data_IF_759212423810
#
_entry.id   IF_759212423810
#
_cell.length_a   1.000
_cell.length_b   1.000
_cell.length_c   1.000
_cell.angle_alpha   90.00
_cell.angle_beta   90.00
_cell.angle_gamma   90.00
#
_symmetry.space_group_name_H-M   'P 1'
#
loop_
_entity.id
_entity.type
_entity.pdbx_description
1 polymer ?
#
# COMPACT_ATOMS: atom_id res chain seq x y z
N UNK A 1 17.79 27.10 -45.23
CA UNK A 1 16.97 26.21 -44.03
C UNK A 1 16.02 26.42 -44.77
N UNK A 2 14.89 25.22 -44.71
CA UNK A 2 13.56 24.95 -45.41
C UNK A 2 12.87 25.78 -43.89
N UNK A 3 11.92 25.83 -43.95
CA UNK A 3 10.80 26.49 -42.97
C UNK A 3 10.10 25.20 -42.53
N UNK A 4 10.89 24.55 -40.57
CA UNK A 4 9.98 23.33 -40.55
C UNK A 4 8.36 24.20 -40.39
N UNK A 5 7.20 24.04 -41.20
CA UNK A 5 6.43 24.67 -41.00
C UNK A 5 5.59 24.25 -39.30
N UNK A 6 4.99 24.87 -39.22
CA UNK A 6 3.66 24.62 -37.81
C UNK A 6 3.64 23.02 -37.38
N UNK A 7 3.73 22.10 -36.38
CA UNK A 7 3.25 20.89 -36.27
C UNK A 7 1.84 20.72 -36.12
N UNK A 8 0.74 22.04 -35.76
CA UNK A 8 -0.40 21.83 -35.60
C UNK A 8 -1.44 21.88 -37.44
N UNK A 9 -0.34 22.13 -38.12
CA UNK A 9 -1.48 22.28 -39.36
C UNK A 9 -1.53 21.56 -40.28
N UNK A 10 -0.61 19.92 -39.91
CA UNK A 10 -0.96 18.85 -40.45
C UNK A 10 -2.57 18.09 -40.79
N UNK A 11 -3.23 18.33 -41.95
CA UNK A 11 -4.15 17.10 -42.14
C UNK A 11 -4.28 16.03 -41.72
N UNK A 12 -4.49 15.36 -40.87
CA UNK A 12 -4.13 13.78 -40.32
C UNK A 12 -5.21 13.05 -41.32
N UNK A 13 -6.52 13.71 -42.27
CA UNK A 13 -6.91 12.45 -43.45
C UNK A 13 -6.02 12.51 -44.65
N UNK A 14 -5.49 13.89 -45.23
CA UNK A 14 -4.51 14.12 -45.98
C UNK A 14 -3.30 13.83 -45.60
N UNK A 15 -3.01 13.02 -44.73
CA UNK A 15 -1.48 12.75 -44.16
C UNK A 15 -1.53 10.98 -44.28
N UNK A 16 -2.81 10.41 -43.97
CA UNK A 16 -3.23 9.48 -43.91
C UNK A 16 -3.23 8.66 -45.78
N UNK A 17 -4.06 9.40 -47.10
CA UNK A 17 -3.83 9.46 -48.22
C UNK A 17 -2.52 9.22 -48.67
N UNK A 18 -1.37 10.68 -48.45
CA UNK A 18 -0.68 10.64 -48.69
C UNK A 18 -0.02 9.75 -48.23
N UNK A 19 0.55 8.66 -47.26
CA UNK A 19 1.08 7.22 -46.17
C UNK A 19 0.73 6.43 -47.22
N UNK A 20 -0.43 6.44 -47.57
CA UNK A 20 -1.16 5.05 -48.45
C UNK A 20 -0.47 5.01 -49.87
N UNK A 21 -0.48 5.81 -50.43
CA UNK A 21 0.26 6.04 -52.03
C UNK A 21 1.83 6.05 -52.16
N UNK A 22 2.65 6.88 -50.52
CA UNK A 22 3.94 6.61 -50.91
C UNK A 22 4.48 7.26 -49.51
N UNK A 23 4.92 6.06 -49.00
CA UNK A 23 5.75 6.39 -47.35
C UNK A 23 6.60 7.43 -47.26
N UNK A 24 7.30 7.58 -48.71
CA UNK A 24 8.53 8.71 -48.05
C UNK A 24 7.86 9.96 -48.46
N UNK A 25 6.46 10.17 -49.17
CA UNK A 25 6.32 11.46 -49.27
C UNK A 25 6.02 12.25 -47.95
N UNK A 26 6.40 12.07 -47.20
CA UNK A 26 6.39 12.70 -45.62
C UNK A 26 7.97 12.09 -45.22
N UNK A 27 9.10 13.51 -44.35
CA UNK A 27 10.35 13.01 -43.35
C UNK A 27 9.52 12.38 -42.50
N UNK A 28 10.64 11.51 -41.67
CA UNK A 28 10.58 10.70 -40.69
C UNK A 28 10.08 11.50 -39.20
N UNK A 29 11.25 12.56 -39.23
CA UNK A 29 10.56 13.48 -38.01
C UNK A 29 8.79 13.92 -38.23
N UNK A 30 8.31 14.00 -39.57
CA UNK A 30 6.79 14.51 -39.86
C UNK A 30 5.91 13.22 -39.74
N UNK A 31 5.96 12.12 -39.62
CA UNK A 31 5.62 10.45 -39.41
C UNK A 31 5.61 10.47 -37.82
N UNK A 32 6.59 10.49 -36.50
CA UNK A 32 6.49 10.91 -35.76
C UNK A 32 5.53 11.91 -35.03
N UNK A 33 5.75 13.16 -35.34
CA UNK A 33 5.07 14.28 -34.98
C UNK A 33 2.91 13.52 -35.46
N UNK A 34 2.97 12.67 -36.08
CA UNK A 34 2.08 11.99 -36.53
C UNK A 34 1.26 11.42 -35.17
N UNK A 35 2.38 10.14 -35.41
CA UNK A 35 2.14 9.29 -33.95
C UNK A 35 1.94 10.17 -32.81
N UNK A 36 2.98 10.93 -32.21
CA UNK A 36 2.23 11.52 -30.92
C UNK A 36 0.92 12.54 -31.13
N UNK A 37 0.21 12.65 -32.15
CA UNK A 37 -1.17 13.50 -32.15
C UNK A 37 -2.14 12.57 -32.25
N UNK A 38 -1.63 11.33 -33.18
CA UNK A 38 -2.70 10.42 -32.79
C UNK A 38 -3.07 9.39 -31.69
N UNK A 39 -1.68 9.22 -30.50
CA UNK A 39 -2.05 9.08 -29.42
C UNK A 39 -3.09 9.22 -28.19
N UNK A 40 -3.32 10.70 -27.90
CA UNK A 40 -3.87 11.04 -27.49
C UNK A 40 -5.92 10.63 -27.67
N UNK A 41 -6.23 11.36 -28.91
CA UNK A 41 -7.72 10.59 -29.53
C UNK A 41 -7.84 8.60 -29.26
N UNK A 42 -6.85 8.18 -29.55
CA UNK A 42 -6.66 6.55 -29.39
C UNK A 42 -6.86 6.52 -27.91
N UNK A 43 -5.80 7.15 -27.28
CA UNK A 43 -6.34 6.58 -25.43
C UNK A 43 -7.79 7.15 -25.12
N UNK A 44 -8.34 8.02 -25.65
CA UNK A 44 -9.96 8.31 -25.62
C UNK A 44 -10.69 7.23 -26.49
N UNK A 45 -10.47 6.37 -26.97
CA UNK A 45 -11.12 5.51 -27.67
C UNK A 45 -11.81 5.74 -28.80
N UNK A 46 -11.05 6.94 -29.34
CA UNK A 46 -11.45 7.16 -30.69
C UNK A 46 -9.93 5.98 -31.91
N UNK A 47 -10.63 4.94 -31.60
CA UNK A 47 -9.95 4.22 -32.50
C UNK A 47 -11.01 4.20 -34.43
N UNK A 48 -11.54 5.61 -34.54
CA UNK A 48 -11.84 5.75 -36.48
C UNK A 48 -10.74 5.99 -37.06
N UNK A 49 -11.04 6.02 -38.17
CA UNK A 49 -10.25 6.63 -39.20
C UNK A 49 -10.25 8.61 -39.07
N UNK A 50 -9.07 9.24 -39.32
CA UNK A 50 -8.03 8.91 -39.58
C UNK A 50 -6.97 7.79 -38.79
N UNK A 51 -7.57 7.73 -37.70
CA UNK A 51 -6.53 7.19 -36.43
C UNK A 51 -5.87 5.93 -36.62
N UNK A 52 -6.80 5.27 -36.70
CA UNK A 52 -6.52 3.57 -36.64
C UNK A 52 -5.52 3.26 -38.02
N UNK A 53 -6.02 3.71 -38.81
CA UNK A 53 -5.36 3.79 -40.48
C UNK A 53 -3.80 4.74 -40.13
N UNK A 54 -3.91 5.59 -39.70
CA UNK A 54 -2.57 6.19 -39.15
C UNK A 54 -1.35 4.98 -38.59
N UNK A 55 -1.64 5.13 -37.50
CA UNK A 55 -1.21 3.97 -36.96
C UNK A 55 -0.75 2.80 -37.14
N UNK A 56 -1.82 1.80 -38.09
CA UNK A 56 -1.39 0.78 -38.82
C UNK A 56 -0.14 0.94 -39.64
N UNK A 57 -0.39 1.90 -40.18
CA UNK A 57 0.69 2.40 -41.30
C UNK A 57 1.73 2.72 -40.44
N UNK A 58 1.88 3.09 -40.02
CA UNK A 58 3.18 3.71 -39.22
C UNK A 58 4.21 2.54 -38.47
N UNK A 59 3.26 1.43 -37.92
CA UNK A 59 3.61 0.28 -37.19
C UNK A 59 4.44 -0.52 -38.35
N UNK A 60 4.74 -0.12 -40.03
CA UNK A 60 5.44 -0.73 -40.92
C UNK A 60 6.24 0.04 -41.01
N UNK A 61 6.68 1.17 -40.51
CA UNK A 61 7.37 2.34 -41.15
C UNK A 61 9.08 2.09 -41.28
N UNK A 62 9.31 2.24 -41.88
CA UNK A 62 10.85 1.89 -43.03
C UNK A 62 12.20 1.91 -41.33
N UNK A 63 11.73 3.34 -40.87
CA UNK A 63 13.05 4.03 -39.79
C UNK A 63 12.34 3.55 -38.36
N UNK A 64 13.20 2.91 -37.66
CA UNK A 64 12.53 2.29 -36.51
C UNK A 64 12.24 3.02 -35.43
N UNK A 65 12.55 4.40 -35.60
CA UNK A 65 12.12 5.44 -34.58
C UNK A 65 10.56 5.65 -34.33
N UNK A 66 9.84 5.82 -35.43
CA UNK A 66 8.40 5.69 -35.70
C UNK A 66 7.85 4.38 -34.88
N UNK A 67 8.30 3.22 -35.30
CA UNK A 67 7.73 2.18 -35.18
C UNK A 67 8.13 1.77 -33.28
N UNK A 68 9.32 2.32 -32.62
CA UNK A 68 9.45 2.68 -31.40
C UNK A 68 8.11 3.16 -30.82
N UNK A 69 7.74 4.65 -31.41
CA UNK A 69 7.23 5.30 -30.52
C UNK A 69 5.48 5.35 -31.43
N UNK A 70 5.22 4.01 -31.81
CA UNK A 70 3.80 3.66 -32.36
C UNK A 70 3.94 2.33 -30.91
N UNK A 71 4.64 1.97 -30.98
CA UNK A 71 4.97 0.98 -29.86
C UNK A 71 4.68 1.11 -28.39
N UNK A 72 5.64 2.59 -27.88
CA UNK A 72 4.72 3.39 -27.09
C UNK A 72 3.55 3.90 -26.65
N UNK A 73 3.13 4.20 -27.57
CA UNK A 73 1.56 4.83 -27.99
C UNK A 73 0.75 3.61 -27.37
N UNK A 74 1.00 2.72 -28.24
CA UNK A 74 -0.12 0.89 -27.96
C UNK A 74 0.25 1.04 -26.21
N UNK A 75 1.11 1.45 -25.82
CA UNK A 75 0.50 1.15 -23.77
C UNK A 75 -0.67 1.89 -23.14
N UNK A 76 -1.40 3.14 -24.04
CA UNK A 76 -2.40 3.48 -22.78
C UNK A 76 -3.73 3.20 -24.17
N UNK A 77 -3.62 2.87 -25.22
CA UNK A 77 -4.72 2.63 -26.49
C UNK A 77 -6.06 1.03 -26.09
N UNK A 78 -6.92 1.63 -25.46
CA UNK A 78 -8.16 0.78 -25.24
C UNK A 78 -8.23 -0.70 -25.96
N UNK A 79 -8.16 0.26 -27.29
CA UNK A 79 -8.43 -1.17 -28.29
C UNK A 79 -7.53 -2.09 -28.40
N UNK A 80 -7.85 -3.68 -28.23
CA UNK A 80 -7.32 -4.89 -27.99
C UNK A 80 -6.76 -5.24 -29.34
N UNK A 81 -7.18 -4.83 -30.40
CA UNK A 81 -7.09 -5.45 -31.60
C UNK A 81 -5.66 -4.51 -31.90
N UNK A 82 -5.66 -3.05 -32.02
CA UNK A 82 -4.65 -2.02 -31.98
C UNK A 82 -3.20 -2.79 -30.76
N UNK A 83 -3.69 -3.07 -29.71
CA UNK A 83 -2.70 -3.08 -28.46
C UNK A 83 -2.17 -4.98 -29.17
N UNK A 84 -2.68 -5.49 -29.79
CA UNK A 84 -1.77 -7.05 -30.11
C UNK A 84 -1.26 -6.76 -31.37
N UNK A 85 -0.47 -5.50 -31.67
CA UNK A 85 0.68 -4.77 -32.67
C UNK A 85 1.87 -4.61 -31.69
N UNK A 86 1.68 -4.70 -30.55
CA UNK A 86 2.54 -4.93 -29.25
C UNK A 86 3.36 -6.51 -29.66
N UNK A 87 2.67 -7.53 -29.49
CA UNK A 87 3.37 -8.60 -29.94
C UNK A 87 3.88 -8.65 -30.92
N UNK A 88 3.90 -8.17 -32.43
CA UNK A 88 4.52 -8.08 -33.59
C UNK A 88 6.19 -7.33 -33.45
N UNK A 89 5.74 -6.17 -32.31
CA UNK A 89 6.73 -5.63 -32.05
C UNK A 89 7.88 -6.27 -31.38
N UNK A 90 7.90 -7.29 -31.21
CA UNK A 90 8.02 -8.29 -30.05
C UNK A 90 9.66 -9.17 -30.79
N UNK A 91 9.48 -8.89 -32.31
CA UNK A 91 10.23 -9.62 -33.26
C UNK A 91 10.86 -8.19 -34.14
N UNK A 92 10.41 -7.24 -33.39
CA UNK A 92 11.72 -6.21 -34.65
C UNK A 92 12.66 -6.33 -34.41
N UNK A 93 13.33 -6.23 -35.73
CA UNK A 93 14.88 -5.67 -36.44
C UNK A 93 15.39 -5.11 -35.47
N UNK A 94 14.84 -3.82 -34.80
CA UNK A 94 15.61 -3.07 -33.74
C UNK A 94 15.43 -2.90 -32.04
N UNK A 95 16.21 -3.29 -31.48
CA UNK A 95 16.59 -3.40 -30.24
C UNK A 95 15.75 -2.29 -29.09
N UNK A 96 15.33 -0.97 -29.68
CA UNK A 96 14.62 -0.20 -28.93
C UNK A 96 13.20 -0.38 -28.95
N UNK A 97 12.95 -0.83 -30.57
CA UNK A 97 11.43 -1.25 -30.77
C UNK A 97 10.82 -2.57 -29.66
N UNK A 98 11.96 -3.58 -29.60
CA UNK A 98 11.42 -4.69 -28.98
C UNK A 98 11.00 -4.44 -27.06
N UNK A 99 12.47 -3.21 -27.09
CA UNK A 99 12.22 -3.11 -25.69
C UNK A 99 11.30 -2.48 -25.36
N UNK A 100 10.56 -0.96 -26.09
CA UNK A 100 9.41 -0.25 -26.42
C UNK A 100 8.30 -1.02 -25.69
N UNK A 101 8.05 -2.29 -26.68
CA UNK A 101 7.03 -3.62 -26.71
C UNK A 101 6.79 -4.15 -25.60
N UNK A 102 7.90 -4.48 -25.03
CA UNK A 102 8.24 -5.44 -23.29
C UNK A 102 7.16 -4.65 -22.75
N UNK A 103 7.81 -3.02 -22.49
CA UNK A 103 7.51 -2.34 -21.38
C UNK A 103 6.06 -1.82 -21.46
N UNK A 104 5.63 -1.86 -23.14
CA UNK A 104 4.21 -1.55 -23.26
C UNK A 104 2.85 -2.88 -23.02
N UNK A 105 3.60 -4.49 -23.08
CA UNK A 105 2.84 -5.06 -22.93
C UNK A 105 2.99 -5.49 -21.36
N UNK A 106 3.95 -5.18 -20.63
CA UNK A 106 3.56 -5.00 -18.92
C UNK A 106 3.27 -4.34 -18.28
N UNK A 107 2.99 -2.82 -18.91
CA UNK A 107 2.38 -1.76 -18.58
C UNK A 107 0.71 -2.10 -18.70
N UNK A 108 0.31 -2.41 -19.87
CA UNK A 108 -0.95 -2.89 -19.50
C UNK A 108 -1.56 -3.78 -18.96
N UNK A 109 -0.93 -5.05 -19.01
CA UNK A 109 -1.02 -6.26 -18.15
C UNK A 109 -1.24 -5.65 -16.23
N UNK A 110 0.19 -4.80 -15.91
CA UNK A 110 -0.36 -4.27 -14.80
C UNK A 110 -1.45 -3.24 -14.99
N UNK A 111 -2.24 -2.53 -15.60
CA UNK A 111 -3.50 -1.69 -15.97
C UNK A 111 -4.47 -2.73 -15.53
N UNK A 112 -4.78 -3.52 -16.50
CA UNK A 112 -5.46 -5.10 -16.92
C UNK A 112 -5.44 -5.56 -15.09
N UNK A 113 -4.87 -5.94 -14.58
CA UNK A 113 -4.80 -6.69 -13.03
C UNK A 113 -5.53 -5.37 -12.17
N UNK A 114 -5.16 -4.18 -12.46
CA UNK A 114 -5.53 -3.31 -11.34
C UNK A 114 -6.77 -2.93 -11.85
N UNK A 115 -7.31 -3.10 -13.00
CA UNK A 115 -8.81 -2.66 -13.57
C UNK A 115 -9.80 -4.01 -12.76
N UNK A 116 -9.05 -5.21 -12.83
CA UNK A 116 -9.31 -6.23 -12.55
C UNK A 116 -9.47 -6.51 -10.95
N UNK A 117 -8.70 -6.02 -10.43
CA UNK A 117 -8.76 -5.92 -8.98
C UNK A 117 -9.74 -5.44 -8.64
N UNK A 118 -10.04 -4.02 -8.59
CA UNK A 118 -10.90 -3.04 -8.79
C UNK A 118 -12.70 -3.69 -8.92
N UNK A 119 -12.80 -4.11 -10.13
CA UNK A 119 -14.06 -4.99 -10.63
C UNK A 119 -14.48 -5.57 -9.86
N UNK A 120 -13.49 -6.74 -9.00
CA UNK A 120 -13.56 -7.71 -8.11
C UNK A 120 -14.15 -7.60 -6.93
N UNK A 121 -13.54 -6.11 -6.78
CA UNK A 121 -13.54 -5.83 -4.70
C UNK A 121 -15.17 -5.38 -5.05
N UNK A 122 -16.01 -4.15 -5.95
CA UNK A 122 -16.99 -3.87 -6.00
C UNK A 122 -17.97 -5.24 -6.17
N UNK A 123 -18.16 -5.90 -7.05
CA UNK A 123 -18.39 -7.48 -7.73
C UNK A 123 -19.19 -7.69 -6.08
N UNK A 124 -17.88 -8.00 -5.52
CA UNK A 124 -17.67 -8.48 -4.26
C UNK A 124 -18.59 -8.06 -2.74
N UNK A 125 -18.99 -6.42 -2.88
CA UNK A 125 -19.19 -5.57 -2.05
C UNK A 125 -20.61 -5.93 -2.68
N UNK A 126 -21.31 -5.34 -3.77
CA UNK A 126 -22.52 -5.53 -4.30
C UNK A 126 -22.98 -7.26 -3.94
N UNK A 127 -22.24 -8.44 -4.40
CA UNK A 127 -22.77 -10.00 -3.83
C UNK A 127 -23.11 -10.00 -2.17
N UNK A 128 -22.15 -9.70 -1.66
CA UNK A 128 -22.31 -9.63 -0.15
C UNK A 128 -23.57 -8.67 0.26
N UNK A 129 -23.73 -7.62 -0.64
CA UNK A 129 -25.13 -7.08 0.29
C UNK A 129 -25.94 -7.05 -0.13
N UNK A 130 -26.50 -8.04 -1.47
CA UNK A 130 -27.33 -9.31 -2.14
C UNK A 130 -27.70 -10.14 -0.80
N UNK A 131 -26.67 -10.59 -0.52
CA UNK A 131 -26.67 -12.37 0.22
C UNK A 131 -26.92 -11.81 1.73
N UNK A 132 -26.83 -10.62 2.37
CA UNK A 132 -27.56 -10.45 3.39
C UNK A 132 -28.79 -9.47 3.33
N UNK A 133 -29.66 -9.14 2.11
CA UNK A 133 -30.65 -8.77 2.12
C UNK A 133 -31.39 -9.70 1.78
N UNK A 134 -31.19 -10.69 1.30
CA UNK A 134 -31.96 -12.26 0.78
C UNK A 134 -31.96 -13.02 2.02
N UNK A 135 -31.23 -12.77 3.24
CA UNK A 135 -31.29 -13.74 4.34
C UNK A 135 -31.54 -13.21 5.38
N UNK A 136 -31.11 -11.89 5.58
CA UNK A 136 -31.74 -10.82 6.55
C UNK A 136 -32.92 -10.02 6.31
N UNK A 137 -33.67 -9.85 5.09
CA UNK A 137 -34.05 -8.46 4.77
C UNK A 137 -33.84 -6.93 4.57
N UNK A 138 -33.77 -6.01 4.06
CA UNK A 138 -33.48 -4.93 3.70
C UNK A 138 -32.94 -3.97 4.36
N UNK A 139 -34.10 -4.37 5.94
CA UNK A 139 -33.69 -3.72 6.68
C UNK A 139 -32.31 -3.69 7.32
N UNK A 140 -31.75 -4.74 7.78
CA UNK A 140 -30.79 -5.57 8.06
C UNK A 140 -29.56 -4.94 7.14
N UNK A 141 -29.67 -5.00 5.75
CA UNK A 141 -28.74 -4.63 4.94
C UNK A 141 -28.59 -3.01 4.78
N UNK A 142 -29.66 -3.07 4.98
CA UNK A 142 -29.12 -1.14 5.10
C UNK A 142 -28.50 -0.76 6.52
N UNK A 143 -28.88 -1.36 7.36
CA UNK A 143 -28.34 -0.99 8.83
C UNK A 143 -26.27 -1.44 8.76
N UNK A 144 -25.90 -2.57 7.86
CA UNK A 144 -24.93 -2.60 7.87
C UNK A 144 -23.89 -2.16 7.05
N UNK A 145 -25.02 -1.65 5.50
CA UNK A 145 -24.40 -0.58 5.08
C UNK A 145 -24.10 1.03 5.65
N UNK A 146 -25.18 1.06 6.33
CA UNK A 146 -24.77 2.52 7.16
C UNK A 146 -23.36 2.12 7.64
N UNK A 147 -23.31 1.13 8.86
CA UNK A 147 -22.41 0.89 9.71
C UNK A 147 -20.94 0.62 8.57
N UNK A 148 -21.06 0.34 7.59
CA UNK A 148 -19.75 0.31 7.08
C UNK A 148 -19.25 1.65 6.55
N UNK A 149 -20.43 2.49 5.80
CA UNK A 149 -20.08 3.71 5.87
C UNK A 149 -19.89 4.86 7.02
N UNK A 150 -20.37 4.53 8.23
CA UNK A 150 -19.13 5.24 9.45
C UNK A 150 -18.20 4.75 9.74
N UNK A 151 -18.40 3.68 9.78
CA UNK A 151 -16.73 3.19 9.80
C UNK A 151 -15.31 3.73 8.72
N UNK A 152 -15.94 3.80 7.30
CA UNK A 152 -15.23 3.86 6.56
C UNK A 152 -14.87 5.89 6.99
N UNK A 153 -15.65 6.70 6.85
CA UNK A 153 -15.86 8.18 7.66
C UNK A 153 -14.73 8.11 8.26
N UNK A 154 -14.62 7.48 9.94
CA UNK A 154 -14.14 7.53 10.87
C UNK A 154 -12.83 7.36 10.64
N UNK A 155 -12.56 6.06 9.42
CA UNK A 155 -11.16 5.45 9.35
C UNK A 155 -10.41 6.47 8.58
N UNK A 156 -11.14 6.93 7.58
CA UNK A 156 -10.61 8.26 6.57
C UNK A 156 -10.53 9.40 7.15
N UNK A 157 -11.13 10.08 7.43
CA UNK A 157 -11.54 11.13 8.36
C UNK A 157 -9.86 10.73 9.92
N UNK A 158 -10.23 10.20 10.27
CA UNK A 158 -8.93 10.14 11.53
C UNK A 158 -7.62 9.84 10.56
N UNK A 159 -7.16 9.50 9.67
CA UNK A 159 -6.27 9.24 8.61
C UNK A 159 -5.49 10.54 7.84
N UNK A 160 -6.89 10.76 7.48
CA UNK A 160 -6.80 12.34 6.54
C UNK A 160 -6.36 13.37 7.75
N UNK A 161 -6.83 13.59 9.08
CA UNK A 161 -6.46 14.51 9.99
C UNK A 161 -4.93 14.22 10.22
N UNK A 162 -4.43 12.87 10.35
CA UNK A 162 -3.06 12.87 11.00
C UNK A 162 -2.09 13.20 9.51
N UNK A 163 -2.63 12.37 8.39
CA UNK A 163 -1.53 13.25 7.60
C UNK A 163 -1.62 14.58 7.47
N UNK A 164 -2.66 15.48 7.39
CA UNK A 164 -2.58 16.62 7.32
C UNK A 164 -2.17 17.20 8.48
N UNK A 165 -2.29 16.81 9.62
CA UNK A 165 -1.15 17.50 10.91
C UNK A 165 0.23 17.43 10.69
N UNK A 166 0.83 15.82 10.14
CA UNK A 166 2.19 15.69 9.85
C UNK A 166 2.55 16.78 8.85
N UNK A 167 1.48 16.89 7.79
CA UNK A 167 2.05 17.93 6.51
C UNK A 167 2.45 19.45 6.95
N UNK A 168 1.57 19.81 8.07
CA UNK A 168 1.41 21.02 8.67
C UNK A 168 2.93 21.22 9.16
N UNK A 169 2.83 20.43 10.21
CA UNK A 169 4.34 20.31 11.12
C UNK A 169 5.50 20.50 10.10
N UNK A 170 5.70 19.54 8.69
CA UNK A 170 6.37 19.62 7.56
C UNK A 170 6.92 20.95 6.88
N UNK A 171 5.62 21.61 6.58
CA UNK A 171 5.65 22.68 6.13
C UNK A 171 5.91 24.15 7.23
N UNK A 172 6.09 23.49 8.58
CA UNK A 172 6.53 24.94 9.35
C UNK A 172 8.14 24.78 9.60
N UNK A 173 8.41 23.46 9.33
CA UNK A 173 9.57 23.17 9.92
C UNK A 173 10.29 23.52 8.79
N UNK A 174 10.15 23.49 7.07
CA UNK A 174 10.69 24.05 6.24
C UNK A 174 10.70 25.59 6.14
N UNK A 175 9.84 25.72 6.83
CA UNK A 175 9.50 27.25 6.46
C UNK A 175 10.46 28.45 7.27
N UNK A 176 10.34 27.68 8.60
CA UNK A 176 11.41 28.01 9.60
C UNK A 176 12.60 28.03 8.85
N UNK A 177 13.27 26.73 8.22
CA UNK A 177 14.81 26.44 7.84
C UNK A 177 14.76 28.09 6.66
N UNK A 178 13.97 28.15 5.81
CA UNK A 178 13.75 28.90 4.85
C UNK A 178 13.98 30.47 5.43
N UNK A 179 13.22 30.77 6.59
CA UNK A 179 12.98 32.01 6.78
C UNK A 179 15.21 32.22 7.72
N UNK A 180 15.19 31.47 8.47
CA UNK A 180 16.71 31.78 8.81
C UNK A 180 17.90 31.63 7.63
N UNK A 181 17.86 30.34 6.48
CA UNK A 181 18.76 30.91 5.42
C UNK A 181 18.54 32.55 5.23
N UNK A 182 17.57 33.22 4.80
CA UNK A 182 17.06 34.38 4.23
C UNK A 182 17.73 35.23 5.38
N UNK A 183 17.72 35.26 6.48
CA UNK A 183 18.29 36.17 7.40
C UNK A 183 19.77 36.08 8.09
N UNK A 184 20.31 34.97 7.15
CA UNK A 184 21.71 34.39 7.32
C UNK A 184 22.01 34.04 8.98
N UNK A 185 20.74 33.41 9.38
CA UNK A 185 21.31 33.11 10.98
C UNK A 185 21.30 31.15 10.80
N UNK A 186 21.16 30.59 9.70
CA UNK A 186 21.28 29.23 9.90
C UNK A 186 22.36 28.40 10.04
N UNK A 187 22.50 28.14 11.75
CA UNK A 187 23.38 27.62 12.27
C UNK A 187 23.08 25.62 11.78
N UNK A 188 24.32 25.00 11.85
CA UNK A 188 24.34 23.76 11.60
C UNK A 188 23.81 22.58 13.08
N UNK A 189 23.70 23.24 13.89
CA UNK A 189 22.85 22.72 14.55
C UNK A 189 21.52 22.21 14.69
N UNK A 190 20.68 23.89 14.53
CA UNK A 190 19.74 24.08 14.03
C UNK A 190 19.48 23.06 12.77
N UNK A 191 20.19 23.53 12.17
CA UNK A 191 19.40 22.54 10.34
C UNK A 191 19.53 21.21 10.88
N UNK A 192 20.68 20.49 11.73
CA UNK A 192 20.98 18.78 11.96
C UNK A 192 19.66 18.70 12.46
N UNK A 193 18.96 19.49 14.11
CA UNK A 193 17.60 19.12 14.80
C UNK A 193 16.32 19.09 13.74
N UNK A 194 16.56 19.68 12.90
CA UNK A 194 15.34 20.27 11.86
C UNK A 194 15.40 18.99 10.71
N UNK A 195 15.83 18.61 9.97
CA UNK A 195 16.29 17.70 9.61
C UNK A 195 16.15 16.25 9.85
N UNK A 196 16.21 16.17 11.52
CA UNK A 196 16.37 14.47 11.93
C UNK A 196 14.28 14.84 12.25
N UNK A 197 13.97 16.12 12.53
CA UNK A 197 12.48 16.16 12.90
C UNK A 197 11.66 15.86 11.98
N UNK A 198 12.16 16.30 10.32
CA UNK A 198 11.68 16.25 9.27
C UNK A 198 11.67 14.43 8.60
N UNK A 199 12.72 13.63 9.17
CA UNK A 199 13.12 12.66 8.74
C UNK A 199 12.02 11.50 9.81
N UNK A 200 11.67 11.87 11.15
CA UNK A 200 10.91 11.07 11.70
C UNK A 200 9.54 11.23 11.36
N UNK A 201 8.97 12.36 10.60
CA UNK A 201 7.56 12.71 10.12
C UNK A 201 7.35 11.74 9.08
N UNK A 202 8.43 12.09 8.05
CA UNK A 202 8.00 11.21 6.68
C UNK A 202 8.40 9.71 7.05
N UNK A 203 9.28 8.96 7.96
CA UNK A 203 8.92 8.03 8.29
C UNK A 203 7.92 7.66 9.41
N UNK A 204 6.75 8.40 9.83
CA UNK A 204 5.57 8.32 10.96
C UNK A 204 4.63 8.08 9.43
N UNK A 205 4.92 8.99 8.17
CA UNK A 205 3.56 8.99 6.82
C UNK A 205 3.78 7.50 6.28
N UNK A 206 5.13 6.89 5.84
CA UNK A 206 5.38 5.39 5.30
C UNK A 206 4.77 4.82 6.37
N UNK A 207 5.09 4.89 7.40
CA UNK A 207 4.09 3.30 8.35
C UNK A 207 2.72 4.26 8.37
N UNK A 208 2.28 5.03 7.97
CA UNK A 208 0.77 5.24 8.20
C UNK A 208 -0.10 5.12 7.13
N UNK A 209 1.09 4.96 5.56
CA UNK A 209 0.22 4.36 4.74
C UNK A 209 0.26 2.90 4.40
N UNK A 210 1.58 2.46 4.59
CA UNK A 210 1.94 1.13 4.67
C UNK A 210 0.75 0.43 5.61
N UNK A 211 0.41 0.95 7.09
CA UNK A 211 -0.77 0.19 8.16
C UNK A 211 -2.04 0.29 7.01
N UNK A 212 -2.32 1.12 6.71
CA UNK A 212 -3.58 1.42 5.83
C UNK A 212 -3.26 0.50 4.56
N UNK A 213 -2.64 0.63 3.87
CA UNK A 213 -2.82 -0.52 2.97
C UNK A 213 -2.66 -2.34 3.27
N UNK A 214 -1.85 -2.29 4.09
CA UNK A 214 -2.36 -3.68 5.08
C UNK A 214 -3.58 -4.10 5.51
N UNK A 215 -4.25 -2.82 5.96
CA UNK A 215 -5.58 -3.15 6.81
C UNK A 215 -6.53 -3.04 5.15
N UNK A 216 -6.34 -2.62 4.12
CA UNK A 216 -6.95 -2.80 2.97
C UNK A 216 -6.79 -3.71 2.03
N UNK A 217 -5.62 -4.74 2.48
CA UNK A 217 -5.63 -5.62 1.42
C UNK A 217 -6.29 -7.03 1.93
N UNK A 218 -6.99 -7.82 1.19
CA UNK A 218 -7.50 -9.23 1.64
C UNK A 218 -6.50 -9.73 2.25
N UNK A 219 -6.95 -10.53 3.56
CA UNK A 219 -6.22 -11.87 3.49
C UNK A 219 -6.39 -12.87 2.79
N UNK A 220 -4.61 -13.68 2.94
CA UNK A 220 -4.78 -14.34 2.25
C UNK A 220 -5.33 -15.94 2.62
N UNK A 221 -6.16 -16.73 1.71
CA UNK A 221 -6.92 -18.21 1.79
C UNK A 221 -5.66 -19.08 2.45
N UNK A 222 -4.85 -19.16 1.61
CA UNK A 222 -3.74 -19.68 1.79
C UNK A 222 -2.88 -20.23 3.40
N UNK A 223 -2.98 -21.40 3.59
CA UNK A 223 -3.01 -22.10 5.22
C UNK A 223 -1.97 -23.02 5.28
N UNK A 224 -1.03 -23.06 5.74
CA UNK A 224 0.07 -24.33 5.99
C UNK A 224 -0.36 -24.28 7.73
N UNK A 225 0.11 -25.93 8.11
CA UNK A 225 0.77 -25.57 9.46
C UNK A 225 2.15 -25.15 9.67
N UNK A 226 2.03 -24.67 10.56
CA UNK A 226 3.18 -23.74 11.35
C UNK A 226 3.40 -23.81 12.60
N UNK A 227 4.76 -24.31 13.20
CA UNK A 227 5.10 -24.43 14.70
C UNK A 227 5.18 -22.72 15.14
N UNK A 228 4.34 -22.87 16.15
CA UNK A 228 3.92 -21.28 17.12
C UNK A 228 5.74 -20.80 17.83
N UNK A 229 6.20 -21.73 17.69
CA UNK A 229 8.07 -21.27 17.94
C UNK A 229 8.35 -20.74 17.38
N UNK A 230 8.14 -21.07 15.94
CA UNK A 230 8.86 -20.52 14.55
C UNK A 230 8.35 -18.55 14.43
N UNK A 231 6.78 -18.85 14.43
CA UNK A 231 6.15 -17.92 14.23
C UNK A 231 7.21 -16.48 15.60
N UNK A 232 6.69 -17.05 16.97
CA UNK A 232 7.43 -15.90 18.11
C UNK A 232 8.42 -16.16 17.61
N UNK A 233 9.39 -16.37 17.09
CA UNK A 233 10.71 -16.19 16.68
C UNK A 233 11.12 -15.30 15.47
N UNK A 234 10.24 -15.85 14.53
CA UNK A 234 10.45 -14.35 13.46
C UNK A 234 9.79 -13.62 13.82
N UNK A 235 8.97 -13.37 14.38
CA UNK A 235 7.97 -11.85 15.15
C UNK A 235 9.21 -11.06 15.74
N UNK A 236 9.95 -11.84 17.06
CA UNK A 236 10.97 -11.46 17.59
C UNK A 236 12.05 -10.59 16.90
N UNK A 237 12.59 -11.21 15.81
CA UNK A 237 13.46 -10.78 15.28
C UNK A 237 13.39 -9.56 14.41
N UNK A 238 12.01 -9.49 13.70
CA UNK A 238 11.57 -8.20 12.92
C UNK A 238 11.30 -7.02 14.02
N UNK A 239 10.82 -7.56 15.14
CA UNK A 239 10.76 -6.24 16.29
C UNK A 239 12.59 -5.78 16.57
N UNK A 240 13.27 -7.18 16.94
CA UNK A 240 14.51 -6.16 17.31
C UNK A 240 15.07 -5.73 15.71
N UNK A 241 15.06 -6.05 15.45
CA UNK A 241 15.94 -5.27 13.66
C UNK A 241 14.94 -3.76 13.83
N UNK A 242 13.40 -3.77 13.64
CA UNK A 242 12.30 -2.34 13.68
C UNK A 242 13.45 -1.69 14.81
N UNK A 243 13.41 -1.88 16.18
CA UNK A 243 14.35 -1.34 17.45
C UNK A 243 15.56 -0.70 16.95
N UNK A 244 15.96 -1.86 16.08
CA UNK A 244 17.95 -1.18 16.01
C UNK A 244 17.74 -0.47 15.33
N UNK A 245 16.79 -0.24 13.80
CA UNK A 245 16.64 0.44 12.92
C UNK A 245 16.41 2.04 13.19
N UNK A 246 15.30 1.90 14.09
CA UNK A 246 15.08 3.41 15.06
C UNK A 246 16.47 3.97 16.03
N UNK A 247 17.16 3.22 16.04
CA UNK A 247 18.59 3.27 17.25
C UNK A 247 17.76 3.44 18.64
N UNK A 248 16.74 2.51 19.10
CA UNK A 248 16.07 2.08 20.23
C UNK A 248 16.82 0.64 20.89
N UNK A 249 17.34 1.49 22.11
CA UNK A 249 18.05 0.43 23.12
C UNK A 249 16.90 -0.41 23.53
N UNK A 250 16.94 -2.02 23.07
CA UNK A 250 15.82 -2.62 24.17
C UNK A 250 16.97 -3.40 25.43
N UNK A 251 18.35 -2.83 26.00
CA UNK A 251 18.65 -3.63 26.56
C UNK A 251 17.93 -3.71 28.24
N UNK A 252 17.15 -2.60 28.31
CA UNK A 252 16.50 -2.57 29.79
C UNK A 252 15.46 -3.44 29.80
N UNK A 253 14.87 -4.44 28.74
CA UNK A 253 13.76 -4.82 28.67
C UNK A 253 14.17 -6.36 28.86
N UNK A 254 13.07 -6.86 29.54
CA UNK A 254 13.90 -8.22 29.65
C UNK A 254 12.09 -9.21 28.99
N UNK A 255 12.49 -9.71 28.22
CA UNK A 255 12.04 -10.37 27.06
C UNK A 255 11.57 -11.86 27.33
N UNK A 256 11.14 -12.43 28.02
CA UNK A 256 10.44 -13.57 28.32
C UNK A 256 9.79 -14.57 27.38
N UNK A 257 9.94 -15.40 26.82
CA UNK A 257 9.36 -16.10 25.93
C UNK A 257 8.79 -17.68 26.24
N UNK A 258 8.01 -18.42 26.49
CA UNK A 258 7.68 -19.48 26.50
C UNK A 258 6.70 -20.47 26.27
N UNK A 259 6.98 -21.41 25.32
CA UNK A 259 5.93 -22.25 24.27
C UNK A 259 6.13 -23.32 24.75
N UNK A 260 4.37 -23.64 25.14
CA UNK A 260 4.85 -25.65 25.03
C UNK A 260 5.28 -26.17 24.10
N UNK A 261 5.62 -27.19 24.21
CA UNK A 261 6.03 -28.46 23.02
C UNK A 261 5.46 -28.63 21.66
N UNK A 262 5.58 -28.91 21.02
CA UNK A 262 4.51 -29.19 19.60
C UNK A 262 3.05 -27.86 19.09
N UNK A 263 2.82 -27.18 19.59
CA UNK A 263 2.04 -26.49 19.06
C UNK A 263 2.27 -26.10 18.09
N UNK A 264 1.48 -26.63 17.32
CA UNK A 264 0.81 -25.91 15.59
C UNK A 264 -0.30 -25.28 15.22
N UNK A 265 -0.12 -24.14 14.15
CA UNK A 265 -1.19 -23.96 14.03
C UNK A 265 -1.51 -23.89 12.44
N UNK A 266 -2.66 -23.84 12.02
CA UNK A 266 -3.02 -24.21 10.36
C UNK A 266 -3.42 -22.39 9.77
N UNK A 267 -2.38 -22.09 9.50
CA UNK A 267 -2.32 -20.09 9.41
C UNK A 267 -1.91 -19.95 8.23
N UNK A 268 -1.87 -18.18 7.29
CA UNK A 268 -0.92 -17.83 7.07
C UNK A 268 -0.27 -17.37 7.42
N UNK A 269 1.17 -18.25 7.49
CA UNK A 269 2.61 -17.57 8.43
C UNK A 269 2.49 -15.62 8.42
N UNK A 270 2.54 -15.18 7.15
CA UNK A 270 2.71 -13.79 6.86
C UNK A 270 1.62 -13.05 7.78
N UNK A 271 0.49 -13.14 7.96
CA UNK A 271 -0.44 -12.29 8.73
C UNK A 271 -0.54 -12.76 9.91
N UNK A 272 0.12 -13.81 10.61
CA UNK A 272 0.11 -14.45 11.95
C UNK A 272 1.16 -13.28 12.48
N UNK A 273 2.03 -13.57 11.82
CA UNK A 273 3.84 -12.91 12.25
C UNK A 273 3.30 -11.61 12.25
N UNK A 274 2.65 -10.99 11.52
CA UNK A 274 2.20 -9.40 11.68
C UNK A 274 1.49 -8.88 12.57
N UNK A 275 0.31 -10.00 12.84
CA UNK A 275 -0.12 -10.06 14.43
C UNK A 275 0.72 -9.61 15.40
N UNK A 276 1.43 -10.90 15.68
CA UNK A 276 2.26 -10.93 16.80
C UNK A 276 3.10 -9.63 17.05
N UNK A 277 3.87 -9.38 15.73
CA UNK A 277 4.97 -7.89 15.23
C UNK A 277 4.31 -6.81 15.87
N UNK A 278 2.78 -6.96 15.51
CA UNK A 278 2.08 -5.34 15.94
C UNK A 278 2.02 -5.27 17.56
N UNK A 279 1.15 -6.42 18.26
CA UNK A 279 1.09 -6.54 19.12
C UNK A 279 2.93 -6.50 20.14
N UNK A 280 3.88 -7.02 19.78
CA UNK A 280 5.03 -7.01 20.58
C UNK A 280 5.33 -5.54 20.73
N UNK A 281 5.58 -5.07 19.38
CA UNK A 281 5.88 -3.62 19.09
C UNK A 281 4.30 -2.28 19.87
N UNK A 282 3.88 -2.83 20.68
CA UNK A 282 3.19 -2.33 20.71
C UNK A 282 3.50 -2.00 22.53
N UNK A 283 3.61 -3.54 23.15
CA UNK A 283 4.43 -3.63 24.53
C UNK A 283 5.64 -2.73 24.28
N UNK A 284 6.55 -2.76 23.50
CA UNK A 284 8.26 -1.87 23.70
C UNK A 284 7.45 -0.20 23.55
N UNK A 285 6.55 -0.35 22.97
CA UNK A 285 6.03 1.54 22.83
C UNK A 285 5.23 2.06 23.59
N UNK A 286 4.72 0.99 24.79
CA UNK A 286 3.94 1.43 26.13
C UNK A 286 4.96 1.35 27.25
N UNK A 287 6.45 0.32 27.05
CA UNK A 287 6.82 0.59 28.05
C UNK A 287 7.48 1.93 28.79
N UNK A 288 7.88 1.94 29.90
CA UNK A 288 8.34 3.60 30.16
C UNK A 288 9.68 3.43 29.81
N UNK A 289 10.38 5.18 29.34
CA UNK A 289 11.33 5.59 28.74
C UNK A 289 12.06 6.45 29.41
N UNK A 290 13.01 6.26 29.91
CA UNK A 290 13.83 7.65 30.55
C UNK A 290 14.93 8.32 29.54
N UNK A 291 14.88 7.75 28.24
CA UNK A 291 15.76 8.64 27.17
C UNK A 291 16.97 7.39 26.65
N UNK A 292 17.22 6.46 27.72
CA UNK A 292 18.03 5.29 26.98
C UNK A 292 17.40 4.37 26.35
N UNK A 293 16.55 4.41 26.52
CA UNK A 293 15.26 3.44 25.68
C UNK A 293 13.99 2.65 26.70
N UNK A 294 13.36 1.42 26.01
CA UNK A 294 12.28 0.95 26.90
C UNK A 294 12.70 0.35 28.12
N UNK A 295 11.76 -0.15 29.33
CA UNK A 295 12.52 -0.27 30.19
C UNK A 295 11.13 -1.10 30.92
N UNK A 296 11.26 -2.79 31.21
CA UNK A 296 10.38 -3.28 31.86
C UNK A 296 10.82 -4.41 31.12
N UNK A 297 9.48 -5.29 31.89
CA UNK A 297 8.93 -7.02 31.32
C UNK A 297 8.34 -7.13 30.34
N UNK A 298 8.61 -7.97 29.45
CA UNK A 298 7.83 -8.69 28.32
C UNK A 298 7.70 -9.94 28.39
N UNK A 299 6.39 -10.89 28.43
CA UNK A 299 6.24 -12.21 28.88
C UNK A 299 5.37 -12.35 27.74
N UNK A 300 6.13 -13.50 26.65
CA UNK A 300 5.46 -14.27 25.51
C UNK A 300 5.33 -15.36 25.99
N UNK A 301 3.38 -15.80 26.26
CA UNK A 301 3.62 -17.29 26.56
C UNK A 301 2.61 -18.49 25.57
N UNK A 302 3.06 -19.07 24.61
CA UNK A 302 2.09 -19.57 23.71
C UNK A 302 1.81 -21.30 24.74
N UNK A 303 0.29 -21.80 24.83
CA UNK A 303 -0.21 -23.12 25.37
C UNK A 303 -1.56 -23.21 24.69
N UNK A 304 -1.58 -24.84 24.95
CA UNK A 304 -3.24 -25.19 24.44
C UNK A 304 -3.82 -24.99 25.28
N UNK A 305 -5.39 -24.96 24.81
CA UNK A 305 -6.64 -25.23 25.89
C UNK A 305 -7.43 -25.39 24.76
N UNK A 306 -7.73 -27.04 24.93
CA UNK A 306 -8.56 -27.93 24.05
C UNK A 306 -8.26 -27.81 22.87
N UNK A 307 -9.35 -27.23 21.68
CA UNK A 307 -8.89 -27.07 20.27
C UNK A 307 -8.46 -25.58 19.76
N UNK A 308 -7.56 -25.16 21.01
CA UNK A 308 -7.22 -23.32 20.72
C UNK A 308 -5.85 -23.25 21.27
N UNK A 309 -5.11 -22.59 20.58
CA UNK A 309 -3.66 -22.08 20.85
C UNK A 309 -3.86 -20.39 21.30
N UNK A 310 -3.52 -20.22 22.59
CA UNK A 310 -3.55 -18.86 23.11
C UNK A 310 -2.19 -18.48 23.15
N UNK A 311 -1.77 -17.41 22.60
CA UNK A 311 0.10 -16.71 22.80
C UNK A 311 -0.57 -15.22 23.50
N UNK A 312 -0.18 -15.52 24.60
CA UNK A 312 -0.43 -14.00 25.38
C UNK A 312 0.82 -13.63 25.83
N UNK A 313 0.89 -12.01 25.06
CA UNK A 313 1.85 -11.11 24.85
C UNK A 313 1.48 -10.47 26.34
N UNK A 314 2.18 -9.84 27.19
CA UNK A 314 2.03 -9.46 28.64
C UNK A 314 3.30 -7.99 28.57
N UNK A 315 3.15 -6.77 29.20
CA UNK A 315 3.91 -5.79 29.15
C UNK A 315 3.62 -5.64 30.62
N UNK A 316 4.66 -5.24 30.83
CA UNK A 316 4.74 -4.01 32.29
C UNK A 316 4.77 -2.53 32.18
N UNK A 317 4.00 -2.37 31.10
CA UNK A 317 3.60 -0.85 30.81
C UNK A 317 2.49 -0.22 31.45
N UNK A 318 2.94 1.56 30.96
CA UNK A 318 1.67 2.32 31.48
C UNK A 318 0.15 1.79 31.63
N UNK A 319 -0.18 0.58 30.61
CA UNK A 319 -1.23 0.25 30.69
C UNK A 319 -2.03 1.25 30.20
N UNK A 320 -3.44 0.82 29.91
CA UNK A 320 -4.74 1.60 29.48
C UNK A 320 -5.71 2.36 30.58
N UNK A 321 -6.17 3.67 30.51
CA UNK A 321 -6.98 4.09 31.18
C UNK A 321 -8.50 3.43 30.83
N UNK A 322 -9.44 2.34 32.49
CA UNK A 322 -10.26 2.40 32.38
C UNK A 322 -11.45 2.89 31.13
N UNK A 323 -11.49 4.19 31.14
CA UNK A 323 -12.36 5.06 30.18
C UNK A 323 -12.12 4.74 28.84
N UNK A 324 -10.97 4.71 28.11
CA UNK A 324 -10.32 4.29 27.14
C UNK A 324 -10.11 2.76 26.81
N UNK A 325 -10.54 1.82 27.68
CA UNK A 325 -10.05 0.85 27.46
C UNK A 325 -11.24 -0.46 26.16
N UNK A 326 -12.46 0.29 26.66
CA UNK A 326 -13.32 -0.63 25.67
C UNK A 326 -13.64 -0.13 24.49
N UNK A 327 -12.88 1.26 23.88
CA UNK A 327 -12.26 2.15 22.72
C UNK A 327 -11.55 1.22 22.09
N UNK A 328 -10.43 0.86 22.94
CA UNK A 328 -9.46 0.00 22.05
C UNK A 328 -9.58 -1.56 21.67
N UNK A 329 -10.14 -1.89 22.76
CA UNK A 329 -11.36 -3.31 22.82
C UNK A 329 -12.01 -3.82 21.71
N UNK A 330 -12.61 -2.24 21.22
CA UNK A 330 -13.28 -1.86 19.44
C UNK A 330 -11.99 -1.63 18.56
N UNK A 331 -10.98 -2.11 18.78
CA UNK A 331 -9.90 -1.70 17.39
C UNK A 331 -10.31 -1.05 16.29
N UNK A 332 -11.25 0.51 16.83
CA UNK A 332 -11.32 1.05 15.48
C UNK A 332 -10.21 1.56 15.31
N UNK A 333 -9.82 1.81 13.56
CA UNK A 333 -9.00 1.61 12.87
C UNK A 333 -8.37 3.67 13.30
N UNK A 334 -7.49 3.78 12.97
CA UNK A 334 -7.03 5.17 13.06
C UNK A 334 -6.96 5.95 13.82
N UNK A 335 -7.57 5.02 15.54
CA UNK A 335 -7.59 5.70 16.46
C UNK A 335 -6.73 5.14 17.42
N UNK A 336 -5.89 6.53 17.78
CA UNK A 336 -4.67 6.32 19.10
C UNK A 336 -4.32 7.41 20.42
N UNK A 337 -3.84 6.69 21.62
CA UNK A 337 -3.87 7.44 22.79
C UNK A 337 -2.03 8.21 22.38
N UNK A 338 -1.47 7.80 21.16
CA UNK A 338 -0.37 8.22 21.26
C UNK A 338 -0.16 8.99 19.99
N UNK A 339 -0.59 10.46 19.79
CA UNK A 339 -0.40 11.46 18.41
C UNK A 339 1.05 11.99 18.02
N UNK A 340 1.04 11.18 16.67
CA UNK A 340 2.40 11.18 16.25
C UNK A 340 3.88 9.97 15.85
N UNK A 341 3.20 9.13 17.07
CA UNK A 341 4.06 8.06 17.69
C UNK A 341 3.39 6.70 17.06
N UNK A 342 2.26 6.39 17.37
CA UNK A 342 1.05 5.46 16.77
C UNK A 342 0.28 5.51 15.85
N UNK A 343 0.37 4.66 14.90
CA UNK A 343 -0.60 4.21 13.80
C UNK A 343 -2.50 4.42 13.69
N UNK A 344 -2.71 4.21 15.12
CA UNK A 344 -3.93 3.44 15.49
C UNK A 344 -4.19 2.50 14.48
N UNK A 345 -3.48 1.41 13.54
CA UNK A 345 -3.59 0.20 12.61
C UNK A 345 -3.15 -1.00 13.44
N UNK A 346 -2.23 -0.90 14.02
CA UNK A 346 -1.54 -2.25 14.65
C UNK A 346 -2.52 -3.27 15.35
N UNK A 347 -3.31 -2.63 15.95
CA UNK A 347 -4.03 -3.52 17.12
C UNK A 347 -5.22 -4.23 16.28
N UNK A 348 -5.99 -3.10 15.13
CA UNK A 348 -7.04 -3.51 14.17
C UNK A 348 -6.16 -4.29 13.30
N UNK A 349 -5.23 -3.88 12.96
CA UNK A 349 -4.78 -5.35 11.66
C UNK A 349 -4.30 -6.66 12.71
N UNK A 350 -3.84 -6.47 13.67
CA UNK A 350 -3.40 -8.10 14.43
C UNK A 350 -5.32 -8.40 14.64
N UNK A 351 -5.70 -7.87 15.30
CA UNK A 351 -7.38 -8.60 15.04
C UNK A 351 -8.00 -8.65 14.26
N UNK A 352 -7.89 -8.16 12.93
CA UNK A 352 -8.34 -8.74 11.43
C UNK A 352 -7.38 -9.88 11.05
N UNK A 353 -6.57 -9.83 11.33
CA UNK A 353 -5.67 -11.17 10.67
C UNK A 353 -6.04 -12.59 11.67
N UNK A 354 -6.24 -12.59 12.83
CA UNK A 354 -6.41 -13.50 13.58
C UNK A 354 -7.97 -13.58 13.13
N UNK A 355 -8.62 -13.25 13.09
CA UNK A 355 -10.05 -13.24 12.89
C UNK A 355 -10.27 -13.99 11.76
N UNK A 356 -9.32 -13.64 10.70
CA UNK A 356 -9.61 -14.14 9.28
C UNK A 356 -9.13 -16.01 9.50
N UNK A 357 -8.65 -16.25 10.70
CA UNK A 357 -8.00 -18.10 10.90
C UNK A 357 -8.51 -18.27 11.65
N UNK A 358 -9.52 -18.04 11.65
CA UNK A 358 -10.95 -18.51 12.94
C UNK A 358 -10.86 -18.10 14.48
N UNK A 359 -9.42 -16.93 14.63
CA UNK A 359 -9.40 -16.78 16.03
C UNK A 359 -9.85 -15.41 16.42
N UNK A 360 -9.95 -15.24 17.59
CA UNK A 360 -9.78 -14.24 18.04
C UNK A 360 -9.00 -13.30 19.32
N UNK A 361 -8.71 -11.50 19.61
CA UNK A 361 -7.77 -10.89 19.94
C UNK A 361 -8.70 -10.32 21.24
N UNK A 362 -7.98 -10.36 22.00
CA UNK A 362 -8.48 -10.37 23.62
C UNK A 362 -7.73 -9.09 24.43
N UNK A 363 -8.30 -8.14 24.87
CA UNK A 363 -6.91 -7.22 25.51
C UNK A 363 -7.45 -6.91 26.86
N UNK A 364 -7.20 -7.00 27.99
CA UNK A 364 -6.93 -6.90 29.49
C UNK A 364 -5.61 -5.62 29.97
N UNK A 365 -6.02 -4.72 30.52
CA UNK A 365 -5.36 -3.70 30.60
C UNK A 365 -5.89 -3.03 32.02
N UNK A 366 -5.08 -2.61 32.30
CA UNK A 366 -5.32 -2.07 33.81
C UNK A 366 -3.68 -0.48 34.07
N UNK A 367 -4.31 0.60 33.89
CA UNK A 367 -3.25 1.76 34.03
C UNK A 367 -2.41 1.37 35.20
N UNK A 368 -0.98 2.02 34.65
CA UNK A 368 0.22 1.84 35.79
C UNK A 368 0.60 -0.07 35.80
N UNK A 369 -0.39 -0.76 35.51
CA UNK A 369 0.07 -2.52 35.79
C UNK A 369 0.31 -2.68 34.91
N UNK A 370 0.08 -2.44 33.38
CA UNK A 370 0.33 -3.04 32.26
C UNK A 370 -0.16 -3.53 30.94
N UNK A 371 -0.31 -4.36 29.81
CA UNK A 371 -1.64 -4.72 29.38
C UNK A 371 -0.56 -6.23 29.39
N UNK A 372 -1.85 -7.06 28.57
CA UNK A 372 -2.09 -8.24 28.15
C UNK A 372 -2.88 -8.69 27.06
N UNK A 373 -2.18 -9.12 26.48
CA UNK A 373 -2.99 -9.40 24.83
C UNK A 373 -3.14 -10.62 24.28
N UNK A 374 -3.94 -10.99 24.26
CA UNK A 374 -4.31 -12.92 24.13
C UNK A 374 -4.78 -13.09 22.66
N UNK A 375 -4.09 -13.74 21.43
CA UNK A 375 -4.26 -14.31 20.64
C UNK A 375 -4.42 -15.48 20.40
N UNK A 376 -5.98 -15.54 20.14
CA UNK A 376 -6.50 -17.21 20.42
C UNK A 376 -6.22 -17.75 18.97
N UNK A 377 -6.05 -18.85 18.64
CA UNK A 377 -5.98 -19.37 17.28
C UNK A 377 -6.31 -21.26 17.34
N UNK A 378 -7.04 -21.18 16.44
CA UNK A 378 -7.62 -22.76 16.00
C UNK A 378 -5.97 -23.89 16.18
N UNK A 379 -6.10 -24.68 16.87
CA UNK A 379 -4.64 -25.71 16.62
C UNK A 379 -5.05 -26.32 15.18
N UNK A 380 -3.78 -26.80 14.79
CA UNK A 380 -3.47 -27.78 13.38
C UNK A 380 -4.52 -28.68 13.13
#
# INVERSE_FOLDING_TARGET
>A
MKAVGDPSSIDLTEALARLRNNREAMDWPQRRQIVARIAGPLSEGQAQEPFRGLLLLLADDPKWEVRKDVADALATIPDNELAALAQKFLSDSHAYVRRAAKQTIERRRKIAREAQKRKSGVDLVLALYQELEDQYGQEAADKARRLAEQLYDTLIGATVHEMRSVLTALKEDNARIIERQAADQLDPSFLRRKSLKIAERLAFMERLVEDMRNYAQPVSDERTAVAVADLLTEARSIVSENLKARNISSRNVNLTVTVSPDLAVKVSRVHVVTAIVNVLKNAYDFLPSDGEGPRGDIQVRAVAKGKQVHVTIQDSGQGIPTASLDEVRQCLPGRTSRRHVGTGFGLCNARRFIAAHGGSLRIDSKENEGTTVTLVLPTA
#
